data_IF_418908955474
#
_entry.id   IF_418908955474
#
_cell.length_a   1.000
_cell.length_b   1.000
_cell.length_c   1.000
_cell.angle_alpha   90.00
_cell.angle_beta   90.00
_cell.angle_gamma   90.00
#
_symmetry.space_group_name_H-M   'P 1'
#
loop_
_entity.id
_entity.type
_entity.pdbx_description
1 polymer ?
#
# COMPACT_ATOMS: atom_id res chain seq x y z
N UNK A 1 -7.84 27.09 47.65
CA UNK A 1 -7.29 26.50 46.82
C UNK A 1 -6.92 24.81 46.57
N UNK A 2 -7.01 23.71 47.38
CA UNK A 2 -6.65 22.62 47.30
C UNK A 2 -7.80 21.88 46.83
N UNK A 3 -8.78 22.24 47.27
CA UNK A 3 -10.48 21.58 46.58
C UNK A 3 -10.85 22.45 45.00
N UNK A 4 -9.40 23.75 44.55
CA UNK A 4 -9.84 23.34 43.07
C UNK A 4 -8.76 22.73 42.29
N UNK A 5 -7.46 22.74 43.15
CA UNK A 5 -6.63 21.65 42.68
C UNK A 5 -7.07 20.13 42.59
N UNK A 6 -7.51 19.69 43.71
CA UNK A 6 -8.40 18.10 43.92
C UNK A 6 -9.50 18.00 41.95
N UNK A 7 -10.27 19.10 42.14
CA UNK A 7 -11.36 18.96 41.13
C UNK A 7 -10.76 18.72 39.88
N UNK A 8 -9.42 20.02 38.95
CA UNK A 8 -8.65 19.36 38.19
C UNK A 8 -8.24 18.20 37.69
N UNK A 9 -7.15 17.93 39.24
CA UNK A 9 -6.78 16.55 39.27
C UNK A 9 -7.99 15.44 38.76
N UNK A 10 -8.58 15.62 39.15
CA UNK A 10 -10.00 14.50 38.95
C UNK A 10 -10.28 14.63 37.37
N UNK A 11 -10.46 15.62 37.40
CA UNK A 11 -11.24 15.73 35.66
C UNK A 11 -10.02 15.58 34.47
N UNK A 12 -8.49 15.92 34.83
CA UNK A 12 -7.55 15.41 34.07
C UNK A 12 -7.51 13.95 34.43
N UNK A 13 -7.90 13.21 34.83
CA UNK A 13 -7.33 11.86 35.52
C UNK A 13 -8.79 11.02 34.50
N UNK A 14 -9.55 11.89 34.39
CA UNK A 14 -11.38 11.27 34.00
C UNK A 14 -11.26 11.31 32.26
N UNK A 15 -10.63 12.70 32.07
CA UNK A 15 -10.10 12.78 30.66
C UNK A 15 -9.83 11.76 29.86
N UNK A 16 -7.72 11.41 30.42
CA UNK A 16 -7.18 10.18 30.21
C UNK A 16 -7.85 9.18 30.17
N UNK A 17 -8.57 8.64 31.32
CA UNK A 17 -9.35 7.54 31.39
C UNK A 17 -10.24 7.27 30.25
N UNK A 18 -11.06 7.99 29.92
CA UNK A 18 -12.15 8.17 28.75
C UNK A 18 -11.33 7.68 27.23
N UNK A 19 -10.24 8.13 27.29
CA UNK A 19 -9.44 8.82 26.06
C UNK A 19 -8.35 6.86 26.37
N UNK A 20 -8.41 5.85 27.40
CA UNK A 20 -7.23 5.12 27.04
C UNK A 20 -8.16 3.97 26.95
N UNK A 21 -9.79 4.23 27.31
CA UNK A 21 -10.58 3.31 27.27
C UNK A 21 -10.77 2.28 26.32
N UNK A 22 -11.01 3.02 24.86
CA UNK A 22 -10.75 2.04 23.90
C UNK A 22 -9.34 0.86 23.67
N UNK A 23 -8.39 1.36 24.23
CA UNK A 23 -6.71 0.60 24.05
C UNK A 23 -6.84 -0.19 25.31
N UNK A 24 -7.71 -0.27 26.14
CA UNK A 24 -7.62 -1.09 27.74
C UNK A 24 -8.71 -2.03 27.01
N UNK A 25 -9.71 -1.84 26.32
CA UNK A 25 -10.93 -2.73 25.82
C UNK A 25 -9.60 -3.56 24.57
N UNK A 26 -9.91 -4.91 24.96
CA UNK A 26 -9.21 -6.12 24.09
C UNK A 26 -10.11 -5.54 23.19
N UNK A 27 -9.47 -5.58 22.03
CA UNK A 27 -9.94 -5.16 20.65
C UNK A 27 -10.56 -6.92 20.47
N UNK A 28 -11.70 -6.90 19.93
CA UNK A 28 -12.00 -8.57 19.14
C UNK A 28 -12.76 -7.86 18.23
N UNK A 29 -11.57 -7.45 16.90
CA UNK A 29 -11.40 -7.38 15.68
C UNK A 29 -12.03 -8.60 15.12
N UNK A 30 -12.99 -8.19 14.46
CA UNK A 30 -14.23 -9.36 13.65
C UNK A 30 -13.69 -9.98 12.36
N UNK A 31 -11.93 -9.52 12.34
CA UNK A 31 -10.80 -10.06 11.70
C UNK A 31 -9.62 -10.07 11.65
N UNK A 32 -8.73 -10.17 12.08
CA UNK A 32 -7.12 -10.12 12.22
C UNK A 32 -6.60 -10.17 10.72
N UNK A 33 -7.46 -9.83 9.93
CA UNK A 33 -6.51 -10.17 8.47
C UNK A 33 -6.54 -8.37 8.50
N UNK A 34 -5.29 -7.86 7.93
CA UNK A 34 -4.88 -7.19 7.38
C UNK A 34 -5.52 -6.66 5.90
N UNK A 35 -6.28 -6.08 5.71
CA UNK A 35 -7.25 -5.92 4.26
C UNK A 35 -7.29 -6.83 3.87
N UNK A 36 -8.50 -7.22 3.88
CA UNK A 36 -9.26 -8.14 2.48
C UNK A 36 -8.36 -7.47 1.35
N UNK A 37 -8.15 -8.28 0.34
CA UNK A 37 -7.02 -6.72 -0.44
C UNK A 37 -8.30 -6.84 -1.45
N UNK A 38 -8.82 -5.56 -1.39
CA UNK A 38 -10.12 -4.62 -2.38
C UNK A 38 -9.89 -5.53 -3.75
N UNK A 39 -10.90 -6.61 -4.62
CA UNK A 39 -10.68 -6.85 -5.93
C UNK A 39 -10.31 -5.67 -6.30
N UNK A 40 -10.65 -4.50 -6.25
CA UNK A 40 -9.85 -3.65 -7.02
C UNK A 40 -8.58 -3.32 -6.96
N UNK A 41 -7.97 -3.49 -5.90
CA UNK A 41 -6.67 -3.31 -5.78
C UNK A 41 -5.74 -4.12 -6.51
N UNK A 42 -6.37 -6.13 -6.24
CA UNK A 42 -5.91 -6.94 -7.04
C UNK A 42 -5.85 -6.73 -8.67
N UNK A 43 -6.85 -6.54 -8.77
CA UNK A 43 -7.15 -6.14 -10.70
C UNK A 43 -5.99 -4.60 -10.93
N UNK A 44 -6.18 -4.12 -10.20
CA UNK A 44 -5.27 -2.74 -10.50
C UNK A 44 -3.40 -3.10 -10.66
N UNK A 45 -3.25 -4.29 -9.45
CA UNK A 45 -1.88 -4.84 -9.34
C UNK A 45 -1.81 -5.91 -10.65
N UNK A 46 -2.68 -6.66 -11.30
CA UNK A 46 -2.56 -7.44 -12.08
C UNK A 46 -2.34 -6.70 -13.58
N UNK A 47 -2.91 -5.60 -13.84
CA UNK A 47 -2.57 -4.71 -14.49
C UNK A 47 -1.58 -3.93 -14.71
N UNK A 48 -0.56 -3.77 -13.22
CA UNK A 48 0.42 -3.52 -13.58
C UNK A 48 1.44 -4.14 -13.44
N UNK A 49 1.51 -5.18 -13.29
CA UNK A 49 2.11 -6.64 -13.39
C UNK A 49 2.49 -6.84 -15.45
N UNK A 50 0.99 -7.04 -15.52
CA UNK A 50 0.94 -7.00 -17.43
C UNK A 50 1.95 -6.02 -17.78
N UNK A 51 1.80 -4.48 -17.59
CA UNK A 51 2.31 -3.83 -18.22
C UNK A 51 3.89 -3.73 -17.64
N UNK A 52 4.06 -4.04 -17.03
CA UNK A 52 5.66 -4.53 -16.39
C UNK A 52 6.44 -5.17 -16.98
N UNK A 53 5.76 -6.77 -17.79
CA UNK A 53 6.14 -7.63 -18.23
C UNK A 53 6.42 -7.10 -19.72
N UNK A 54 5.38 -6.40 -19.80
CA UNK A 54 5.61 -5.90 -21.38
C UNK A 54 6.57 -4.91 -22.02
N UNK A 55 6.84 -4.19 -20.99
CA UNK A 55 7.79 -2.91 -20.81
C UNK A 55 9.36 -3.96 -20.65
N UNK A 56 9.25 -4.84 -19.35
CA UNK A 56 10.56 -5.33 -19.67
C UNK A 56 10.89 -5.85 -21.07
N UNK A 57 9.55 -6.87 -21.71
CA UNK A 57 10.21 -7.88 -23.29
C UNK A 57 10.53 -6.65 -23.87
N UNK A 58 9.74 -5.41 -24.21
CA UNK A 58 10.07 -4.41 -25.01
C UNK A 58 11.65 -3.64 -24.77
N UNK A 59 12.04 -3.43 -23.73
CA UNK A 59 13.12 -3.42 -23.13
C UNK A 59 14.72 -4.29 -23.89
N UNK A 60 14.30 -5.38 -23.35
CA UNK A 60 14.93 -6.51 -24.01
C UNK A 60 15.18 -6.53 -25.25
N UNK A 61 14.44 -6.58 -26.07
CA UNK A 61 13.72 -6.35 -27.44
C UNK A 61 15.12 -5.05 -28.12
N UNK A 62 15.19 -3.80 -27.50
CA UNK A 62 15.80 -2.87 -27.43
C UNK A 62 17.20 -2.87 -27.37
N UNK A 63 17.11 -3.73 -26.20
CA UNK A 63 18.96 -4.38 -25.84
C UNK A 63 19.35 -5.34 -27.12
N UNK A 64 18.55 -6.10 -27.46
CA UNK A 64 18.67 -6.91 -28.27
C UNK A 64 19.12 -6.31 -29.94
N UNK A 65 18.34 -4.99 -30.50
CA UNK A 65 18.82 -4.33 -31.53
C UNK A 65 19.66 -3.79 -31.23
N UNK A 66 20.37 -3.23 -30.06
CA UNK A 66 21.16 -2.11 -30.24
C UNK A 66 22.83 -2.92 -30.02
N UNK A 67 22.03 -4.11 -29.56
CA UNK A 67 23.77 -5.25 -29.64
C UNK A 67 24.01 -5.79 -30.87
N UNK A 68 23.30 -5.22 -32.31
CA UNK A 68 23.32 -6.03 -33.24
C UNK A 68 22.62 -7.31 -32.97
N UNK A 69 22.35 -7.84 -32.27
CA UNK A 69 21.71 -9.38 -32.43
C UNK A 69 20.39 -9.36 -33.48
N UNK A 70 19.53 -8.29 -33.24
CA UNK A 70 18.60 -8.07 -34.18
C UNK A 70 17.90 -7.16 -35.07
N UNK A 71 18.41 -7.60 -36.58
CA UNK A 71 18.43 -6.71 -37.72
C UNK A 71 16.71 -5.25 -37.69
N UNK A 72 17.61 -4.23 -38.47
CA UNK A 72 16.64 -2.75 -38.07
C UNK A 72 15.33 -3.63 -38.74
N UNK A 73 15.50 -4.33 -39.67
CA UNK A 73 14.25 -4.32 -40.80
C UNK A 73 13.18 -4.99 -39.75
N UNK A 74 13.78 -6.25 -39.02
CA UNK A 74 12.80 -7.04 -38.07
C UNK A 74 12.47 -6.21 -37.17
N UNK A 75 13.41 -5.68 -36.27
CA UNK A 75 12.91 -4.96 -34.86
C UNK A 75 11.62 -3.88 -35.46
N UNK A 76 11.30 -3.40 -36.71
CA UNK A 76 10.29 -2.15 -37.24
C UNK A 76 9.16 -2.82 -37.61
N UNK A 77 9.21 -4.59 -37.96
CA UNK A 77 8.38 -5.26 -37.72
C UNK A 77 7.67 -6.04 -36.95
N UNK A 78 8.64 -5.98 -35.90
CA UNK A 78 8.08 -6.48 -34.25
C UNK A 78 7.05 -5.25 -33.63
N UNK A 79 7.93 -3.90 -33.84
CA UNK A 79 7.52 -2.47 -33.05
C UNK A 79 6.18 -1.79 -33.76
N UNK A 80 5.73 -2.20 -34.72
CA UNK A 80 5.35 -1.56 -35.78
C UNK A 80 3.61 -1.97 -36.07
#
# INVERSE_FOLDING_TARGET
>A
MIAGIVVGAVLAVLVVLLVALPFLREPSPASDAIDDLDEAALRRLAFAEERDRALAALKELEADHRAGRIADADYRALVG
#
